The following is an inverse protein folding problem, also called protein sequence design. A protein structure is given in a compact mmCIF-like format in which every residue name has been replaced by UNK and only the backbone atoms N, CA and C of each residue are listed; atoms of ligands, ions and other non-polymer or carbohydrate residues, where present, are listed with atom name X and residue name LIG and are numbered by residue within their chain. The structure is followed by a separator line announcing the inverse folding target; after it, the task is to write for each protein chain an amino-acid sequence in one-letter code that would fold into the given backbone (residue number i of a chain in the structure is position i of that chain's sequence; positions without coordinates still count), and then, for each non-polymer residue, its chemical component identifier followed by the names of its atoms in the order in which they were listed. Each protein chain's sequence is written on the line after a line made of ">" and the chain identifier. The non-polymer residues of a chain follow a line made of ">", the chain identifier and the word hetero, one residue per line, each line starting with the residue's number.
data_IF_805625809721
#
_entry.id   IF_805625809721
#
_cell.length_a   1.000
_cell.length_b   1.000
_cell.length_c   1.000
_cell.angle_alpha   90.00
_cell.angle_beta   90.00
_cell.angle_gamma   90.00
#
_symmetry.space_group_name_H-M   'P 1'
#
loop_
_entity.id
_entity.type
_entity.pdbx_description
1 polymer ?
#
# COMPACT_ATOMS: atom_id res chain seq x y z
N UNK A 1 -13.63 8.81 -8.75
CA UNK A 1 -13.42 7.75 -10.47
C UNK A 1 -15.06 7.79 -11.21
N UNK A 2 -14.93 9.02 -12.30
CA UNK A 2 -15.76 8.62 -12.99
C UNK A 2 -16.09 7.77 -14.03
N UNK A 3 -17.08 7.25 -14.18
CA UNK A 3 -17.77 5.98 -14.98
C UNK A 3 -18.75 6.79 -16.25
N UNK A 4 -18.81 5.72 -17.14
CA UNK A 4 -20.03 5.90 -17.87
C UNK A 4 -21.62 5.96 -17.90
N UNK A 5 -21.62 5.59 -16.73
CA UNK A 5 -22.73 5.11 -15.53
C UNK A 5 -23.38 6.37 -15.06
N UNK A 6 -22.32 7.56 -14.79
CA UNK A 6 -22.23 8.61 -13.82
C UNK A 6 -23.31 9.64 -14.49
N UNK A 7 -24.54 10.16 -14.27
CA UNK A 7 -25.41 11.09 -14.67
C UNK A 7 -24.87 12.58 -14.39
N UNK A 8 -25.79 13.67 -15.32
CA UNK A 8 -25.25 15.25 -15.17
C UNK A 8 -25.39 15.53 -14.09
N UNK A 9 -26.81 15.52 -13.37
CA UNK A 9 -26.45 15.42 -11.46
C UNK A 9 -25.57 14.92 -10.49
N UNK A 10 -24.96 13.97 -11.49
CA UNK A 10 -23.53 13.47 -10.36
C UNK A 10 -22.52 14.80 -10.72
N UNK A 11 -22.16 14.78 -11.97
CA UNK A 11 -21.39 16.20 -12.30
C UNK A 11 -21.79 17.14 -11.47
N UNK A 12 -22.94 17.69 -11.68
CA UNK A 12 -23.13 19.34 -11.05
C UNK A 12 -22.75 18.79 -9.31
N UNK A 13 -23.23 17.85 -8.43
CA UNK A 13 -23.48 17.69 -7.39
C UNK A 13 -21.81 17.58 -7.04
N UNK A 14 -21.04 17.32 -8.05
CA UNK A 14 -19.63 17.32 -7.61
C UNK A 14 -18.96 18.56 -7.75
N UNK A 15 -19.47 19.40 -8.76
CA UNK A 15 -18.89 20.39 -8.87
C UNK A 15 -19.02 21.87 -7.73
N UNK A 16 -20.78 21.17 -7.13
CA UNK A 16 -21.14 22.29 -6.18
C UNK A 16 -20.17 22.04 -4.97
N UNK A 17 -20.02 20.57 -4.81
CA UNK A 17 -19.02 20.28 -3.07
C UNK A 17 -17.83 20.81 -3.48
N UNK A 18 -16.82 20.62 -4.81
CA UNK A 18 -15.66 21.56 -4.80
C UNK A 18 -15.80 22.94 -4.65
N UNK A 19 -17.34 23.60 -5.32
CA UNK A 19 -17.10 24.92 -4.79
C UNK A 19 -17.56 25.36 -3.31
N UNK A 20 -18.05 24.58 -2.57
CA UNK A 20 -18.12 24.36 -0.93
C UNK A 20 -16.68 24.30 -0.09
N UNK A 21 -15.89 23.25 -0.80
CA UNK A 21 -14.65 23.07 -0.32
C UNK A 21 -13.64 24.42 -0.58
N UNK A 22 -14.00 25.17 -1.83
CA UNK A 22 -12.65 26.27 -2.02
C UNK A 22 -13.14 27.54 -1.11
N UNK A 23 -14.48 27.26 -0.53
CA UNK A 23 -15.05 28.47 0.45
C UNK A 23 -14.24 28.32 2.22
N UNK A 24 -13.88 27.00 2.41
CA UNK A 24 -13.87 26.91 3.79
C UNK A 24 -11.95 27.13 3.73
N UNK A 25 -11.63 27.97 4.44
CA UNK A 25 -10.63 28.67 4.92
C UNK A 25 -9.64 27.88 4.94
N UNK A 26 -8.81 27.17 4.70
CA UNK A 26 -7.82 25.95 5.09
C UNK A 26 -6.18 26.43 5.17
N UNK A 27 -6.01 26.30 6.75
CA UNK A 27 -4.63 26.21 6.91
C UNK A 27 -4.44 24.64 6.31
N UNK A 28 -4.18 24.35 5.25
CA UNK A 28 -3.86 23.19 4.94
C UNK A 28 -2.54 22.56 5.40
N UNK A 29 -2.43 21.96 6.56
CA UNK A 29 -1.37 21.56 6.83
C UNK A 29 -0.79 20.09 5.71
N UNK A 30 0.47 20.31 5.13
CA UNK A 30 0.79 19.12 4.44
C UNK A 30 1.69 18.71 4.95
N UNK A 31 1.08 17.76 5.35
CA UNK A 31 1.98 16.50 5.94
C UNK A 31 2.83 16.35 4.97
N UNK A 32 4.43 16.24 6.06
CA UNK A 32 5.50 15.72 5.05
C UNK A 32 5.64 14.78 4.50
N UNK A 33 5.83 14.85 3.27
CA UNK A 33 5.50 13.57 2.32
C UNK A 33 6.36 12.49 3.02
N UNK A 34 5.81 11.68 2.77
CA UNK A 34 6.17 10.33 3.60
C UNK A 34 7.20 9.97 2.55
N UNK A 35 8.95 9.42 3.52
CA UNK A 35 10.08 8.90 2.92
C UNK A 35 9.45 7.83 1.68
N UNK A 36 9.47 7.57 0.44
CA UNK A 36 9.42 6.97 -0.42
C UNK A 36 10.48 5.24 0.09
N UNK A 37 10.43 3.98 1.25
CA UNK A 37 11.12 2.92 1.42
C UNK A 37 11.26 2.14 0.29
N UNK A 38 12.23 2.06 -0.41
CA UNK A 38 12.66 0.88 -1.44
C UNK A 38 13.39 -0.54 -0.74
N UNK A 39 12.58 -1.43 -0.28
CA UNK A 39 13.00 -2.73 0.24
C UNK A 39 14.33 -3.04 -0.43
N UNK A 40 15.53 -3.86 -0.23
CA UNK A 40 16.35 -4.35 -0.66
C UNK A 40 16.23 -5.85 -1.35
N UNK A 41 16.05 -5.80 -2.64
CA UNK A 41 15.86 -6.83 -3.09
C UNK A 41 17.10 -8.23 -3.17
N UNK A 42 16.97 -9.36 -2.73
CA UNK A 42 17.84 -10.37 -2.39
C UNK A 42 17.84 -11.70 -3.24
N UNK A 43 16.66 -11.88 -4.08
CA UNK A 43 16.09 -12.67 -5.27
C UNK A 43 15.08 -12.64 -5.85
N UNK A 44 14.97 -13.30 -7.54
CA UNK A 44 13.92 -13.47 -8.29
C UNK A 44 12.70 -13.56 -7.74
N UNK A 45 11.76 -12.49 -8.02
CA UNK A 45 10.08 -12.69 -7.98
C UNK A 45 9.75 -14.09 -7.70
N UNK A 46 10.05 -14.80 -9.41
CA UNK A 46 10.01 -15.76 -10.05
C UNK A 46 10.31 -17.03 -8.69
N UNK A 47 11.27 -16.90 -7.99
CA UNK A 47 12.07 -17.82 -6.94
C UNK A 47 11.39 -17.55 -5.56
N UNK A 48 11.05 -16.34 -5.10
CA UNK A 48 10.60 -15.87 -4.05
C UNK A 48 8.87 -16.87 -3.92
N UNK A 49 8.52 -16.48 -5.19
CA UNK A 49 6.96 -16.82 -5.45
C UNK A 49 6.28 -18.51 -5.46
N UNK A 50 7.83 -19.22 -6.17
CA UNK A 50 7.64 -20.54 -6.37
C UNK A 50 8.59 -21.24 -5.01
N UNK A 51 9.16 -20.30 -4.42
CA UNK A 51 9.85 -21.16 -3.14
C UNK A 51 9.11 -21.48 -1.67
N UNK A 52 9.33 -22.51 -1.26
CA UNK A 52 8.90 -22.82 -0.40
C UNK A 52 8.61 -21.86 0.96
N UNK A 53 7.26 -21.70 1.74
CA UNK A 53 7.06 -20.38 2.37
C UNK A 53 6.08 -20.84 3.32
N UNK A 54 5.93 -20.45 4.45
CA UNK A 54 5.35 -20.26 6.10
C UNK A 54 4.88 -19.54 6.29
N UNK A 55 3.34 -19.05 6.84
CA UNK A 55 2.91 -17.93 7.62
C UNK A 55 3.29 -17.65 8.65
N UNK A 56 3.87 -16.80 9.39
CA UNK A 56 4.48 -15.98 10.56
C UNK A 56 4.18 -14.58 11.21
N UNK A 57 3.58 -14.80 12.55
CA UNK A 57 3.47 -13.53 12.79
C UNK A 57 4.20 -12.20 12.57
N UNK A 58 3.83 -10.89 12.38
CA UNK A 58 4.62 -9.65 11.59
C UNK A 58 5.93 -9.36 12.55
N UNK A 59 5.55 -9.67 13.22
CA UNK A 59 6.92 -9.40 14.43
C UNK A 59 7.86 -10.29 14.37
N UNK A 60 7.88 -11.45 14.08
CA UNK A 60 8.91 -12.06 13.47
C UNK A 60 9.51 -12.30 12.05
N UNK A 61 9.07 -11.29 11.35
CA UNK A 61 8.82 -11.18 10.00
C UNK A 61 9.98 -10.52 9.23
N UNK A 62 10.72 -9.42 10.29
CA UNK A 62 11.92 -8.66 10.22
C UNK A 62 13.15 -9.39 9.92
N UNK A 63 13.83 -9.03 8.42
CA UNK A 63 15.19 -9.84 8.02
C UNK A 63 14.81 -11.15 7.17
N UNK A 64 13.13 -11.31 7.37
CA UNK A 64 12.98 -12.75 6.68
C UNK A 64 12.36 -12.29 4.84
N UNK A 65 12.77 -13.08 3.70
CA UNK A 65 12.39 -12.42 2.56
C UNK A 65 10.70 -12.46 2.38
N UNK A 66 10.30 -11.60 1.99
CA UNK A 66 8.81 -11.96 1.83
C UNK A 66 8.10 -13.03 0.58
N UNK A 67 7.88 -14.05 1.09
CA UNK A 67 7.28 -14.75 -0.30
C UNK A 67 6.08 -14.12 -1.06
N UNK A 68 5.21 -13.32 -0.47
CA UNK A 68 4.26 -12.51 -1.30
C UNK A 68 4.32 -11.12 -1.18
N UNK A 69 3.32 -10.56 -1.66
CA UNK A 69 3.04 -8.96 -2.10
C UNK A 69 2.61 -8.50 -0.79
N UNK A 70 2.87 -7.92 -0.06
CA UNK A 70 2.49 -7.09 1.28
C UNK A 70 1.70 -5.30 0.64
N UNK A 71 0.73 -5.83 0.53
CA UNK A 71 -0.03 -4.69 0.26
C UNK A 71 -1.17 -4.17 0.89
N UNK A 72 -0.78 -2.92 2.24
CA UNK A 72 -2.22 -2.71 3.02
C UNK A 72 -3.04 -1.63 1.93
N UNK A 73 -3.95 -1.71 2.45
CA UNK A 73 -5.59 -1.26 1.46
C UNK A 73 -6.75 -0.56 2.64
N UNK A 74 -6.88 1.03 2.24
CA UNK A 74 -5.81 1.88 1.33
C UNK A 74 -4.33 1.79 1.77
N UNK A 75 -3.75 2.91 0.64
CA UNK A 75 -3.94 3.02 -0.55
C UNK A 75 -3.79 2.30 -1.77
N UNK A 76 -3.42 0.62 -1.05
CA UNK A 76 -3.33 -0.42 -1.90
C UNK A 76 -1.65 -0.29 -2.57
N UNK A 77 -0.67 0.25 -2.31
CA UNK A 77 0.63 0.20 -2.57
C UNK A 77 1.12 -0.61 -2.19
N UNK A 78 1.69 -1.36 -3.23
CA UNK A 78 2.78 -2.63 -2.25
C UNK A 78 3.80 -2.01 -1.50
N UNK A 79 4.19 -2.68 -0.69
CA UNK A 79 5.60 -1.62 0.58
C UNK A 79 6.26 -2.95 0.33
N UNK A 80 5.95 -4.42 0.22
CA UNK A 80 6.82 -5.38 -0.08
C UNK A 80 6.78 -5.95 -1.36
N UNK A 81 7.29 -6.51 -1.92
CA UNK A 81 7.21 -7.43 -3.14
C UNK A 81 7.71 -9.02 -3.25
N UNK A 82 7.43 -9.82 -3.64
CA UNK A 82 8.34 -10.94 -3.27
C UNK A 82 10.04 -11.55 -3.86
N UNK A 83 10.21 -11.67 -2.43
CA UNK A 83 11.96 -11.62 -3.02
C UNK A 83 13.23 -10.14 -2.53
N UNK A 84 12.42 -9.66 -1.41
CA UNK A 84 12.70 -8.55 -0.91
C UNK A 84 12.86 -8.83 0.63
N UNK A 85 13.71 -7.91 1.87
CA UNK A 85 13.37 -8.31 2.98
C UNK A 85 12.95 -7.63 3.42
N UNK A 86 12.03 -8.11 4.76
CA UNK A 86 10.91 -7.40 5.16
C UNK A 86 12.18 -6.62 6.63
N UNK A 87 12.43 -5.63 6.51
CA UNK A 87 12.57 -4.25 7.51
C UNK A 87 11.59 -3.87 8.49
N UNK A 88 10.40 -3.38 8.51
CA UNK A 88 10.09 -3.04 9.08
C UNK A 88 8.14 -4.01 9.07
N UNK A 89 7.75 -3.82 10.20
CA UNK A 89 6.13 -4.50 10.28
C UNK A 89 5.55 -3.57 10.40
N UNK A 90 5.09 -2.48 10.47
CA UNK A 90 4.14 -1.11 10.04
C UNK A 90 2.82 -0.99 9.31
N UNK A 91 3.59 -1.80 8.39
CA UNK A 91 2.23 -1.69 7.23
C UNK A 91 1.95 -2.86 6.87
N UNK A 92 2.45 -4.06 7.83
CA UNK A 92 1.52 -5.41 7.38
C UNK A 92 0.76 -6.02 8.08
N UNK A 93 0.28 -7.27 7.30
CA UNK A 93 -0.78 -7.46 7.98
C UNK A 93 -0.67 -8.13 9.39
N UNK A 94 -1.05 -9.01 9.99
CA UNK A 94 -1.04 -9.68 11.62
C UNK A 94 -0.21 -10.85 11.01
N UNK A 95 -0.46 -11.94 9.80
CA UNK A 95 0.39 -12.90 9.67
C UNK A 95 0.97 -12.63 7.99
N UNK A 96 2.25 -12.79 7.66
CA UNK A 96 2.96 -12.62 6.83
C UNK A 96 3.54 -13.44 6.08
N UNK A 97 3.63 -13.79 4.66
CA UNK A 97 3.89 -14.92 3.86
C UNK A 97 5.39 -14.79 4.15
N UNK A 98 6.41 -15.79 4.39
CA UNK A 98 7.97 -15.57 4.23
C UNK A 98 8.43 -17.02 3.53
N UNK A 99 9.37 -16.74 3.12
CA UNK A 99 10.81 -18.06 2.73
C UNK A 99 11.10 -18.55 4.13
N UNK A 100 10.79 -19.97 4.27
CA UNK A 100 11.76 -21.05 4.78
C UNK A 100 12.78 -20.65 4.63
#
# INVERSE_FOLDING_TARGET
>A
ICTPFNSENDFTNLRNAIKLLNKLDKDFVVKEKSKIFLPKRVMSLREAVLGKSEFIPREKAIGRISADTACPCPPGIPVYMPGEIIESYDCLNEFVKVLI
#
